data_IF_578729762138
#
_entry.id   IF_578729762138
#
_cell.length_a   1.000
_cell.length_b   1.000
_cell.length_c   1.000
_cell.angle_alpha   90.00
_cell.angle_beta   90.00
_cell.angle_gamma   90.00
#
_symmetry.space_group_name_H-M   'P 1'
#
loop_
_entity.id
_entity.type
_entity.pdbx_description
1 polymer ?
#
# COMPACT_ATOMS: atom_id res chain seq x y z
N UNK A 1 -9.05 8.97 -12.09
CA UNK A 1 -9.42 9.14 -10.99
C UNK A 1 -8.66 7.71 -9.61
N UNK A 2 -7.70 8.09 -9.25
CA UNK A 2 -7.42 7.52 -7.88
C UNK A 2 -8.88 7.92 -6.88
N UNK A 3 -9.30 6.43 -6.46
CA UNK A 3 -10.19 6.64 -5.55
C UNK A 3 -9.74 7.44 -4.06
N UNK A 4 -10.36 7.97 -3.27
CA UNK A 4 -10.10 7.84 -1.87
C UNK A 4 -10.65 6.93 -1.08
N UNK A 5 -10.76 5.90 -1.30
CA UNK A 5 -11.25 4.80 -0.77
C UNK A 5 -10.49 4.33 0.28
N UNK A 6 -10.51 4.95 1.36
CA UNK A 6 -9.89 4.20 2.93
C UNK A 6 -10.48 2.79 2.70
N UNK A 7 -9.43 2.35 3.35
CA UNK A 7 -10.12 0.71 3.86
C UNK A 7 -9.06 0.77 4.80
N UNK A 8 -9.66 -0.41 6.55
CA UNK A 8 -9.02 -0.88 7.33
C UNK A 8 -7.66 -1.66 7.14
N UNK A 9 -6.81 -1.17 7.49
CA UNK A 9 -5.64 -2.30 7.68
C UNK A 9 -5.74 -3.98 7.70
N UNK A 10 -5.87 -5.01 6.96
CA UNK A 10 -6.08 -6.55 7.16
C UNK A 10 -6.04 -6.94 8.87
N UNK A 11 -6.18 -7.51 9.14
CA UNK A 11 -6.10 -8.00 10.79
C UNK A 11 -6.03 -9.38 10.72
N UNK A 12 -4.68 -9.71 11.62
CA UNK A 12 -3.82 -11.38 11.34
C UNK A 12 -3.59 -11.50 13.05
N UNK A 13 -4.05 -12.93 13.38
CA UNK A 13 -3.94 -13.11 15.16
C UNK A 13 -4.47 -11.96 15.81
N UNK A 14 -5.75 -11.23 14.98
CA UNK A 14 -6.45 -10.11 15.59
C UNK A 14 -5.71 -8.73 15.85
N UNK A 15 -4.65 -8.86 15.68
CA UNK A 15 -4.04 -7.28 15.18
C UNK A 15 -4.14 -6.78 13.78
N UNK A 16 -3.67 -5.78 13.59
CA UNK A 16 -3.66 -5.27 12.41
C UNK A 16 -1.55 -5.31 12.33
N UNK A 17 -1.98 -5.69 10.94
CA UNK A 17 -0.66 -6.29 10.14
C UNK A 17 0.22 -5.22 9.70
N UNK A 18 2.00 -5.00 9.83
CA UNK A 18 2.61 -4.00 9.73
C UNK A 18 3.08 -3.51 8.61
N UNK A 19 2.98 -2.42 8.07
CA UNK A 19 4.22 -2.24 6.81
C UNK A 19 5.83 -2.61 6.60
N UNK A 20 5.33 -3.45 5.60
CA UNK A 20 7.26 -3.61 5.40
C UNK A 20 7.70 -3.46 3.85
N UNK A 21 8.71 -3.24 3.83
CA UNK A 21 9.22 -3.15 2.34
C UNK A 21 10.32 -3.74 2.08
N UNK A 22 10.46 -4.53 0.79
CA UNK A 22 10.94 -5.63 0.49
C UNK A 22 12.15 -5.57 -1.25
N UNK A 23 13.33 -6.00 -0.94
CA UNK A 23 13.51 -5.91 -2.35
C UNK A 23 14.87 -4.76 -2.34
N UNK A 24 15.92 -4.59 -3.11
CA UNK A 24 17.21 -3.97 -2.99
C UNK A 24 16.85 -2.63 -4.52
N UNK A 25 16.32 -2.95 -5.62
CA UNK A 25 16.62 -2.14 -6.64
C UNK A 25 15.17 -1.29 -6.70
N UNK A 26 14.24 -2.70 -7.23
CA UNK A 26 13.01 -2.16 -7.01
C UNK A 26 11.99 -2.73 -5.69
N UNK A 27 11.84 -1.71 -5.25
CA UNK A 27 10.72 -1.78 -3.88
C UNK A 27 9.90 -2.25 -3.83
N UNK A 28 9.14 -3.23 -2.84
CA UNK A 28 7.43 -3.87 -3.24
C UNK A 28 7.67 -3.73 -1.60
N UNK A 29 6.07 -2.99 -0.94
CA UNK A 29 5.48 -3.02 -0.42
C UNK A 29 4.36 -3.86 0.03
N UNK A 30 4.62 -4.40 1.30
CA UNK A 30 3.75 -5.59 1.93
C UNK A 30 3.40 -5.01 3.65
N UNK A 31 2.27 -5.81 3.69
CA UNK A 31 1.58 -6.05 5.14
C UNK A 31 2.29 -7.34 5.73
N UNK A 32 2.66 -7.56 7.01
CA UNK A 32 3.31 -8.67 7.58
C UNK A 32 2.81 -8.67 8.69
N UNK A 33 2.36 -9.76 9.63
CA UNK A 33 2.20 -10.10 11.12
C UNK A 33 3.07 -9.98 11.52
N UNK A 34 2.24 -9.15 13.13
CA UNK A 34 3.64 -9.06 13.77
C UNK A 34 3.83 -10.15 14.66
N UNK A 35 3.22 -11.16 14.84
CA UNK A 35 3.50 -12.86 15.34
C UNK A 35 3.67 -13.38 14.85
N UNK A 36 3.74 -13.89 13.46
CA UNK A 36 4.66 -14.72 12.46
C UNK A 36 5.30 -14.37 10.84
N UNK A 37 5.37 -15.34 10.07
CA UNK A 37 5.88 -14.63 8.94
C UNK A 37 5.16 -15.02 7.82
N UNK A 38 4.05 -14.16 8.36
CA UNK A 38 2.84 -14.09 7.21
C UNK A 38 2.86 -12.74 6.33
N UNK A 39 2.95 -12.89 5.27
CA UNK A 39 2.51 -11.90 4.84
C UNK A 39 1.95 -11.37 3.71
N UNK A 40 1.79 -10.32 3.20
CA UNK A 40 0.45 -10.10 2.14
C UNK A 40 0.89 -9.08 0.93
N UNK A 41 0.84 -8.78 -0.38
CA UNK A 41 0.89 -7.67 -0.74
C UNK A 41 -0.29 -6.27 -0.83
N UNK A 42 0.17 -5.25 -0.22
CA UNK A 42 -0.49 -3.98 -0.22
C UNK A 42 -1.40 -3.97 -1.15
N UNK A 43 -2.95 -3.88 -0.55
CA UNK A 43 -4.05 -4.00 -1.33
C UNK A 43 -4.04 -3.36 -2.03
N UNK A 44 -4.73 -3.66 -3.65
CA UNK A 44 -5.08 -2.93 -4.86
C UNK A 44 -6.41 -2.20 -4.78
N UNK A 45 -6.64 -1.04 -5.08
CA UNK A 45 -7.84 -0.59 -5.47
C UNK A 45 -7.74 -0.10 -6.74
N UNK A 46 -9.03 0.15 -7.83
CA UNK A 46 -9.01 0.83 -9.23
C UNK A 46 -7.53 -0.03 -10.10
N UNK A 47 -6.97 -1.20 -9.52
CA UNK A 47 -5.95 -1.63 -10.47
C UNK A 47 -4.66 -0.63 -9.90
N UNK A 48 -4.46 0.12 -8.70
CA UNK A 48 -3.17 0.74 -8.20
C UNK A 48 -2.93 0.16 -6.57
N UNK A 49 -1.61 -0.15 -5.88
CA UNK A 49 -1.39 -0.50 -4.75
C UNK A 49 -2.46 0.55 -4.40
N UNK A 50 -2.79 0.18 -2.97
CA UNK A 50 -3.05 1.54 -2.08
C UNK A 50 -1.84 2.11 -0.94
N UNK A 51 -2.32 3.03 -1.02
CA UNK A 51 -0.98 3.79 -0.17
C UNK A 51 -1.31 3.65 1.54
N UNK A 52 -0.17 3.38 1.96
CA UNK A 52 -0.14 3.35 3.75
C UNK A 52 -0.22 4.54 4.05
N UNK A 53 -1.49 4.72 5.02
CA UNK A 53 -1.29 5.92 5.41
C UNK A 53 -1.47 5.78 7.44
N UNK A 54 -0.31 5.89 8.27
CA UNK A 54 -0.43 5.92 9.52
C UNK A 54 -0.38 7.37 10.10
N UNK A 55 -0.90 7.30 11.18
CA UNK A 55 -0.63 8.63 11.68
C UNK A 55 0.45 9.57 11.59
N UNK A 56 1.75 9.53 11.31
CA UNK A 56 2.85 9.83 11.08
C UNK A 56 3.01 9.58 9.55
N UNK A 57 2.32 9.22 8.33
CA UNK A 57 2.77 8.65 6.99
C UNK A 57 1.26 9.56 6.29
N UNK A 58 1.02 11.19 6.78
CA UNK A 58 0.22 11.75 5.71
C UNK A 58 1.12 11.86 4.67
N UNK A 59 0.74 11.63 3.05
CA UNK A 59 1.22 12.00 1.91
C UNK A 59 1.54 13.62 1.94
N UNK A 60 2.88 13.82 2.30
CA UNK A 60 3.38 15.09 2.17
C UNK A 60 2.63 16.32 1.29
N UNK A 61 2.21 15.53 0.18
CA UNK A 61 1.45 16.15 -0.83
C UNK A 61 0.08 15.63 -1.93
N UNK A 62 -0.64 16.04 -2.27
CA UNK A 62 -1.57 14.98 -2.84
C UNK A 62 -1.24 15.02 -4.48
N UNK A 63 -0.90 13.74 -4.73
CA UNK A 63 -0.73 12.91 -6.04
C UNK A 63 -1.34 13.83 -6.98
N UNK A 64 -0.62 14.31 -7.99
CA UNK A 64 -0.93 14.59 -9.12
C UNK A 64 -1.50 13.91 -10.98
N UNK A 65 -2.37 14.42 -11.14
CA UNK A 65 -2.96 13.13 -12.35
C UNK A 65 -1.82 12.42 -13.52
N UNK A 66 -0.80 13.26 -13.42
CA UNK A 66 0.50 12.91 -14.18
C UNK A 66 1.27 11.54 -13.01
N UNK A 67 1.51 11.09 -12.11
CA UNK A 67 1.95 10.65 -11.24
C UNK A 67 0.67 9.68 -10.92
N UNK A 68 -0.56 9.92 -10.93
CA UNK A 68 -1.49 8.74 -11.06
C UNK A 68 -1.25 8.12 -12.31
N UNK A 69 -1.31 8.73 -13.13
CA UNK A 69 -1.22 8.39 -14.94
C UNK A 69 0.15 7.12 -14.86
N UNK A 70 1.06 7.52 -14.31
CA UNK A 70 2.47 6.78 -14.44
C UNK A 70 2.36 5.25 -13.16
N UNK A 71 1.64 5.75 -12.19
CA UNK A 71 1.19 4.12 -11.29
C UNK A 71 0.59 3.29 -12.16
N UNK A 72 -0.60 3.69 -12.76
CA UNK A 72 -1.52 2.84 -13.66
C UNK A 72 -0.71 1.93 -14.56
N UNK A 73 0.18 3.09 -15.14
CA UNK A 73 0.88 2.29 -16.64
C UNK A 73 1.87 1.13 -15.51
N UNK A 74 2.07 1.36 -14.73
CA UNK A 74 3.44 0.05 -13.74
C UNK A 74 2.37 -0.49 -12.98
N UNK A 75 1.20 -0.68 -12.66
CA UNK A 75 0.35 -1.54 -11.60
C UNK A 75 -0.44 -2.15 -12.35
N UNK A 76 -0.77 -0.94 -13.17
CA UNK A 76 -2.33 -1.98 -13.30
C UNK A 76 -2.53 -2.71 -15.01
N UNK A 77 -2.66 -4.16 -14.10
CA UNK A 77 -2.99 -4.72 -15.16
C UNK A 77 -4.30 -4.64 -16.08
#
# INVERSE_FOLDING_TARGET
MICEKEMRIPKHHEEEMIFIQKGNFRKIDFLKCKNCDYEIEIPKHCGVPMLYVDENYYPVYKLSEGEIKEMKKIYGD
#
